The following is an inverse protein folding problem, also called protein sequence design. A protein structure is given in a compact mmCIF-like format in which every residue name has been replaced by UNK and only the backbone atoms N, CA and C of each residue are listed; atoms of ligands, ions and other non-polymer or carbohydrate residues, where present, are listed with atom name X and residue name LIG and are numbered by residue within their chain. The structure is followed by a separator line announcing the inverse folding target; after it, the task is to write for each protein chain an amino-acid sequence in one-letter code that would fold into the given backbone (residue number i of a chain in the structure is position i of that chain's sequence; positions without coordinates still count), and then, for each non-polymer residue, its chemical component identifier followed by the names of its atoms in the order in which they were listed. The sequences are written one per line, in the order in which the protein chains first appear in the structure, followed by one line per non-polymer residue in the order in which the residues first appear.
data_IF_944300906422
#
_entry.id   IF_944300906422
#
_cell.length_a   1.000
_cell.length_b   1.000
_cell.length_c   1.000
_cell.angle_alpha   90.00
_cell.angle_beta   90.00
_cell.angle_gamma   90.00
#
_symmetry.space_group_name_H-M   'P 1'
#
loop_
_entity.id
_entity.type
_entity.pdbx_description
1 polymer ?
#
# COMPACT_ATOMS: atom_id res chain seq x y z
N UNK A 1 7.80 -18.29 5.60
CA UNK A 1 9.00 -17.69 6.21
C UNK A 1 10.52 -17.68 5.55
N UNK A 2 10.32 -18.13 4.96
CA UNK A 2 11.66 -18.63 4.14
C UNK A 2 12.18 -17.31 3.07
N UNK A 3 11.00 -16.43 3.31
CA UNK A 3 11.24 -15.16 2.10
C UNK A 3 11.96 -13.91 3.32
N UNK A 4 12.05 -13.99 4.42
CA UNK A 4 12.46 -13.02 5.42
C UNK A 4 13.92 -12.63 5.89
N UNK A 5 14.72 -11.78 5.46
CA UNK A 5 16.19 -11.15 5.89
C UNK A 5 15.91 -11.97 7.49
N UNK A 6 17.34 -12.02 8.19
CA UNK A 6 17.75 -12.20 9.65
C UNK A 6 17.13 -10.86 10.29
N UNK A 7 17.36 -9.88 9.51
CA UNK A 7 16.32 -8.75 10.32
C UNK A 7 14.91 -8.43 9.95
N UNK A 8 14.46 -9.31 9.21
CA UNK A 8 13.20 -9.15 9.20
C UNK A 8 12.34 -10.09 9.71
N UNK A 9 12.87 -11.17 10.02
CA UNK A 9 12.79 -12.80 11.22
C UNK A 9 12.70 -11.70 12.43
N UNK A 10 13.79 -10.86 13.33
CA UNK A 10 14.16 -10.00 14.23
C UNK A 10 12.50 -9.11 14.08
N UNK A 11 12.39 -8.35 13.26
CA UNK A 11 11.68 -7.60 13.57
C UNK A 11 9.93 -8.03 13.63
N UNK A 12 9.59 -9.07 12.71
CA UNK A 12 8.42 -10.01 13.10
C UNK A 12 8.38 -10.67 14.84
N UNK A 13 9.56 -11.31 15.26
CA UNK A 13 9.31 -11.45 16.43
C UNK A 13 9.30 -10.88 17.51
N UNK A 14 9.43 -9.52 17.10
CA UNK A 14 9.59 -8.12 17.95
C UNK A 14 7.70 -7.88 17.85
N UNK A 15 6.93 -7.99 17.42
CA UNK A 15 6.30 -7.73 17.26
C UNK A 15 4.89 -7.76 18.27
N UNK A 16 4.32 -6.83 18.53
CA UNK A 16 2.80 -6.69 19.58
C UNK A 16 1.99 -5.96 19.01
N UNK A 17 0.29 -6.78 18.52
CA UNK A 17 -0.66 -6.59 17.29
C UNK A 17 -1.39 -5.01 18.24
N UNK A 18 -0.96 -5.08 19.53
CA UNK A 18 -1.68 -3.67 20.25
C UNK A 18 -1.13 -2.40 20.57
N UNK A 19 0.66 -2.68 20.67
CA UNK A 19 1.18 -1.30 20.43
C UNK A 19 1.41 -1.09 18.83
N UNK A 20 2.01 -1.84 18.12
CA UNK A 20 2.55 -1.80 16.84
C UNK A 20 1.62 -1.87 15.63
N UNK A 21 0.57 -1.73 16.19
CA UNK A 21 -0.52 -1.61 14.68
C UNK A 21 -1.53 -0.40 14.62
N UNK A 22 -0.81 0.38 13.59
CA UNK A 22 -1.48 1.87 13.37
C UNK A 22 -2.84 1.79 13.55
N UNK A 23 -3.72 0.95 13.38
CA UNK A 23 -4.61 0.83 13.39
C UNK A 23 -5.29 1.48 14.58
N UNK A 24 -4.69 0.75 15.87
CA UNK A 24 -5.26 1.33 17.35
C UNK A 24 -4.90 2.72 17.79
N UNK A 25 -4.26 3.13 16.97
CA UNK A 25 -4.16 4.94 17.15
C UNK A 25 -4.43 5.08 16.04
N UNK A 26 -5.45 4.98 14.97
CA UNK A 26 -6.14 5.85 14.02
C UNK A 26 -4.69 6.40 13.12
N UNK A 27 -3.85 5.83 13.00
CA UNK A 27 -2.58 5.93 12.00
C UNK A 27 -2.70 5.34 10.90
N UNK A 28 -2.18 6.60 9.73
CA UNK A 28 -2.42 5.67 7.95
C UNK A 28 -1.56 4.28 8.20
N UNK A 29 -2.24 3.40 7.51
CA UNK A 29 -1.63 2.06 7.08
C UNK A 29 -1.02 2.10 5.87
N UNK A 30 0.11 0.97 5.87
CA UNK A 30 0.87 0.79 4.76
C UNK A 30 -0.13 0.44 3.49
N UNK A 31 0.57 1.02 2.08
CA UNK A 31 -0.22 0.93 1.15
C UNK A 31 -0.78 -0.13 0.31
N UNK A 32 0.16 -1.26 1.33
CA UNK A 32 -0.47 -2.84 0.73
C UNK A 32 -1.81 -3.04 1.41
N UNK A 33 -1.92 -2.26 2.56
CA UNK A 33 -3.13 -2.71 3.72
C UNK A 33 -4.26 -2.03 3.02
N UNK A 34 -3.94 -0.92 2.70
CA UNK A 34 -5.08 0.06 1.99
C UNK A 34 -6.18 -0.91 0.38
N UNK A 35 -5.13 -1.33 -0.32
CA UNK A 35 -5.08 -1.98 -1.40
C UNK A 35 -6.13 -3.44 -0.70
N UNK A 36 -5.55 -3.94 0.37
CA UNK A 36 -6.42 -5.08 1.27
C UNK A 36 -7.74 -5.32 1.69
N UNK A 37 -8.24 -3.61 1.56
CA UNK A 37 -9.65 -3.69 2.03
C UNK A 37 -10.40 -3.36 1.22
N UNK A 38 -11.16 -4.32 0.27
CA UNK A 38 -11.57 -4.18 -1.23
C UNK A 38 -13.40 -4.08 -0.60
N UNK A 39 -14.02 -3.71 0.31
CA UNK A 39 -15.13 -3.99 0.64
C UNK A 39 -15.35 -2.36 1.03
N UNK A 40 -14.32 -1.26 0.77
CA UNK A 40 -14.48 0.24 1.75
C UNK A 40 -14.18 1.08 -0.17
N UNK A 41 -14.96 1.96 0.02
CA UNK A 41 -15.25 2.53 -1.21
C UNK A 41 -13.98 3.41 -1.52
N UNK A 42 -13.40 3.54 -3.45
CA UNK A 42 -12.26 4.44 -3.39
C UNK A 42 -12.84 5.14 -4.54
N UNK A 43 -12.30 6.59 -4.58
CA UNK A 43 -12.23 7.77 -5.01
C UNK A 43 -11.02 7.48 -5.95
N UNK A 44 -11.37 7.98 -6.95
CA UNK A 44 -10.08 8.19 -8.14
C UNK A 44 -10.54 9.51 -8.52
N UNK A 45 -9.51 10.34 -8.28
CA UNK A 45 -10.15 11.81 -9.18
C UNK A 45 -8.44 12.93 -9.32
N UNK A 46 -8.91 13.51 -10.54
CA UNK A 46 -7.54 14.34 -11.35
C UNK A 46 -7.67 15.75 -10.06
N UNK A 47 -6.57 16.14 -9.82
CA UNK A 47 -6.34 16.99 -9.51
C UNK A 47 -4.96 17.94 -9.95
N UNK A 48 -5.76 18.93 -10.57
CA UNK A 48 -4.80 19.61 -11.76
C UNK A 48 -3.85 18.63 -12.54
N UNK A 49 -2.70 18.57 -12.37
CA UNK A 49 -1.50 17.31 -13.15
C UNK A 49 -1.91 16.28 -11.85
N UNK A 50 -2.30 16.28 -11.19
CA UNK A 50 -1.60 15.03 -10.46
C UNK A 50 -2.96 13.90 -10.18
N UNK A 51 -3.44 13.21 -9.72
CA UNK A 51 -4.60 11.99 -9.33
C UNK A 51 -4.26 12.03 -8.02
N UNK A 52 -5.33 11.59 -7.10
CA UNK A 52 -5.63 11.77 -5.57
C UNK A 52 -6.42 10.43 -5.74
N UNK A 53 -5.90 9.33 -4.96
CA UNK A 53 -6.86 8.12 -4.30
C UNK A 53 -7.18 8.79 -2.78
N UNK A 54 -8.42 8.40 -2.90
CA UNK A 54 -9.16 8.44 -1.96
C UNK A 54 -9.51 7.18 -1.13
N UNK A 55 -9.28 6.55 -0.43
CA UNK A 55 -9.75 4.95 0.55
C UNK A 55 -10.46 5.91 1.44
N UNK A 56 -12.09 5.40 1.85
CA UNK A 56 -12.51 5.66 2.98
C UNK A 56 -12.07 5.09 4.13
N UNK A 57 -11.34 4.05 3.76
CA UNK A 57 -11.05 3.45 4.94
C UNK A 57 -9.45 3.73 5.86
N UNK A 58 -9.43 4.29 7.05
CA UNK A 58 -8.22 4.89 7.73
C UNK A 58 -8.74 6.42 6.99
N UNK A 59 -9.41 7.07 6.10
CA UNK A 59 -9.59 8.54 5.35
C UNK A 59 -8.48 8.77 4.86
N UNK A 60 -7.79 7.38 3.76
CA UNK A 60 -6.63 7.36 3.00
C UNK A 60 -6.16 8.06 1.86
N UNK A 61 -5.76 9.09 2.16
CA UNK A 61 -5.26 10.13 0.99
C UNK A 61 -4.11 10.27 0.49
N UNK A 62 -3.94 9.93 -0.77
CA UNK A 62 -2.75 9.41 -1.71
C UNK A 62 -2.78 10.36 -2.68
N UNK A 63 -1.63 11.66 -2.88
CA UNK A 63 -1.58 12.36 -4.48
C UNK A 63 -0.52 11.30 -4.78
N UNK A 64 -0.57 10.91 -5.85
CA UNK A 64 0.52 10.53 -7.08
C UNK A 64 0.61 11.67 -8.14
N UNK A 65 1.96 12.08 -7.80
CA UNK A 65 2.49 13.38 -8.70
C UNK A 65 2.87 13.01 -10.01
N UNK A 66 2.20 13.09 -11.38
CA UNK A 66 2.17 12.83 -12.31
C UNK A 66 3.30 13.27 -13.35
N UNK A 67 4.17 14.70 -12.67
CA UNK A 67 4.78 15.40 -13.23
C UNK A 67 6.32 15.09 -12.68
N UNK A 68 6.53 14.25 -11.81
CA UNK A 68 7.51 14.26 -11.04
C UNK A 68 8.16 12.60 -12.02
N UNK A 69 9.48 12.62 -11.66
CA UNK A 69 10.33 11.65 -12.31
C UNK A 69 11.23 11.05 -11.29
N UNK A 70 11.23 11.66 -10.43
CA UNK A 70 11.95 11.29 -9.07
C UNK A 70 11.24 11.63 -7.99
N UNK A 71 11.95 10.61 -7.17
CA UNK A 71 10.97 10.73 -5.44
C UNK A 71 12.25 11.92 -5.31
N UNK A 72 11.69 13.13 -4.06
CA UNK A 72 12.43 14.05 -3.42
C UNK A 72 13.58 13.46 -2.41
N UNK A 73 14.91 13.84 -2.32
CA UNK A 73 15.72 12.84 -1.73
C UNK A 73 15.99 12.95 0.05
N UNK A 74 15.43 14.46 -0.16
CA UNK A 74 15.29 14.89 1.22
C UNK A 74 13.73 14.88 1.53
N UNK A 75 13.24 13.99 1.23
CA UNK A 75 11.62 14.13 1.31
C UNK A 75 11.35 13.08 2.85
N UNK A 76 10.65 13.95 3.44
CA UNK A 76 9.58 13.23 4.50
C UNK A 76 9.56 12.00 4.37
N UNK A 77 9.71 10.87 4.93
CA UNK A 77 9.21 9.39 5.26
C UNK A 77 7.47 9.66 5.71
N UNK A 78 6.80 8.22 5.17
CA UNK A 78 5.17 8.32 5.76
C UNK A 78 4.91 7.23 5.67
N UNK A 79 4.31 6.69 6.23
CA UNK A 79 3.52 5.15 6.05
C UNK A 79 2.76 5.04 4.76
N UNK A 80 2.39 6.07 4.07
CA UNK A 80 1.77 5.64 2.62
C UNK A 80 3.33 6.44 1.65
N UNK A 81 4.52 6.76 2.05
CA UNK A 81 5.34 7.22 1.01
C UNK A 81 5.19 8.15 0.25
N UNK A 82 6.28 8.41 -0.47
CA UNK A 82 5.80 9.38 -1.26
C UNK A 82 5.73 9.02 -3.22
N UNK A 83 4.56 9.22 -3.90
CA UNK A 83 4.17 8.19 -5.01
C UNK A 83 4.43 9.23 -6.20
N UNK A 84 5.33 8.90 -7.26
CA UNK A 84 5.10 9.17 -8.51
C UNK A 84 4.47 8.54 -9.61
N UNK A 85 3.81 9.33 -10.58
CA UNK A 85 3.06 8.40 -11.68
C UNK A 85 3.39 8.38 -12.87
N UNK A 86 3.36 7.46 -13.92
CA UNK A 86 3.11 7.57 -15.53
C UNK A 86 2.17 6.76 -16.38
N UNK A 87 1.63 6.57 -17.30
CA UNK A 87 1.02 6.12 -17.88
C UNK A 87 1.73 5.49 -19.01
N UNK A 88 1.53 3.85 -19.05
CA UNK A 88 1.75 3.13 -20.26
C UNK A 88 0.58 2.09 -20.86
N UNK A 89 0.41 2.66 -22.00
CA UNK A 89 -1.01 2.53 -22.62
C UNK A 89 -2.16 2.95 -21.76
N UNK A 90 -2.95 2.04 -21.34
CA UNK A 90 -4.13 2.35 -20.47
C UNK A 90 -3.78 1.81 -18.89
N UNK A 91 -2.57 1.42 -19.30
CA UNK A 91 -2.37 1.37 -17.57
C UNK A 91 -1.27 2.40 -16.63
N UNK A 92 -1.87 2.82 -15.50
CA UNK A 92 -1.43 3.78 -14.56
C UNK A 92 -0.53 2.86 -13.68
N UNK A 93 1.19 3.25 -13.64
CA UNK A 93 1.89 2.97 -12.97
C UNK A 93 2.31 3.56 -11.82
N UNK A 94 2.36 3.37 -10.58
CA UNK A 94 2.21 4.26 -9.78
C UNK A 94 3.89 3.67 -9.13
N UNK A 95 4.56 4.74 -8.94
CA UNK A 95 5.96 3.62 -8.06
C UNK A 95 6.10 4.75 -6.92
N UNK A 96 6.29 4.07 -5.74
CA UNK A 96 6.26 4.74 -4.18
C UNK A 96 7.89 4.05 -3.53
N UNK A 97 8.10 5.31 -2.76
CA UNK A 97 9.37 5.44 -2.06
C UNK A 97 9.21 6.40 -0.89
N UNK A 98 10.17 6.55 -0.05
CA UNK A 98 9.95 7.58 0.74
C UNK A 98 8.99 6.96 2.18
N UNK A 99 8.92 5.64 2.34
CA UNK A 99 8.38 5.01 3.30
C UNK A 99 8.85 5.14 4.63
N UNK A 100 8.45 5.23 6.03
CA UNK A 100 8.41 5.15 7.07
C UNK A 100 8.68 3.57 7.46
N UNK A 101 9.23 3.37 8.52
CA UNK A 101 9.43 1.81 8.79
C UNK A 101 7.96 1.58 8.93
N UNK A 102 7.64 0.17 9.28
CA UNK A 102 5.91 0.19 9.63
C UNK A 102 5.50 -1.37 9.68
N UNK A 103 4.13 -1.53 9.55
CA UNK A 103 3.20 -2.88 9.48
C UNK A 103 2.82 -2.64 7.96
N UNK A 104 3.30 -3.65 7.32
CA UNK A 104 3.05 -3.72 5.69
C UNK A 104 1.35 -4.63 5.92
N UNK A 105 1.68 -5.29 6.78
CA UNK A 105 0.05 -6.65 6.74
C UNK A 105 0.07 -7.03 8.38
N UNK A 106 -0.96 -7.54 8.74
CA UNK A 106 -0.84 -8.77 9.48
C UNK A 106 -1.63 -10.21 8.84
N UNK A 107 -1.56 -11.03 9.99
CA UNK A 107 -2.02 -12.41 9.79
C UNK A 107 -2.29 -13.37 10.41
N UNK A 108 -2.67 -14.08 10.52
CA UNK A 108 -2.96 -15.33 11.56
C UNK A 108 -2.49 -16.81 10.80
N UNK A 109 -1.47 -17.38 11.07
CA UNK A 109 -0.97 -18.36 10.61
C UNK A 109 -2.46 -19.87 10.78
N UNK A 110 -2.37 -19.55 11.98
CA UNK A 110 -4.04 -20.95 12.58
C UNK A 110 -4.94 -20.28 12.94
N UNK A 111 -5.77 -20.57 12.49
CA UNK A 111 -7.24 -19.96 13.86
C UNK A 111 -7.12 -20.43 15.27
N UNK A 112 -7.02 -19.18 16.27
CA UNK A 112 -6.80 -19.37 17.02
C UNK A 112 -5.23 -18.94 17.64
N UNK A 113 -4.43 -18.79 16.78
CA UNK A 113 -2.99 -18.03 17.24
C UNK A 113 -3.25 -16.66 16.71
N UNK A 114 -2.02 -16.46 17.80
CA UNK A 114 -1.66 -14.58 18.04
C UNK A 114 -1.88 -14.01 16.89
N UNK A 115 -2.23 -13.28 16.53
CA UNK A 115 -1.81 -11.98 14.98
C UNK A 115 -0.33 -11.38 15.28
N UNK A 116 0.43 -12.02 13.64
CA UNK A 116 1.48 -11.34 13.68
C UNK A 116 1.62 -10.25 12.71
N UNK A 117 2.71 -9.48 12.74
CA UNK A 117 2.98 -8.79 11.96
C UNK A 117 3.85 -9.38 10.53
N UNK A 118 3.61 -8.41 9.86
CA UNK A 118 4.34 -8.80 8.12
C UNK A 118 4.90 -7.23 8.17
N UNK A 119 6.52 -7.14 8.62
CA UNK A 119 6.94 -5.60 8.73
C UNK A 119 7.60 -5.02 7.64
N UNK A 120 7.93 -3.70 7.09
CA UNK A 120 8.72 -3.13 6.00
C UNK A 120 9.74 -2.73 7.12
N UNK A 121 11.14 -2.20 6.30
CA UNK A 121 11.83 -1.17 6.59
C UNK A 121 11.62 0.11 5.60
N UNK A 122 12.44 0.86 6.58
CA UNK A 122 12.40 2.51 5.51
C UNK A 122 13.11 2.11 3.73
N UNK A 123 13.37 1.17 3.91
CA UNK A 123 14.25 0.33 2.32
C UNK A 123 12.97 0.14 1.79
N UNK A 124 11.82 0.01 1.80
CA UNK A 124 10.35 -0.08 0.92
C UNK A 124 10.58 0.44 -0.44
N UNK A 125 10.22 0.00 -1.41
CA UNK A 125 9.88 0.61 -2.65
C UNK A 125 8.46 -0.32 -3.09
N UNK A 126 7.27 0.36 -3.67
CA UNK A 126 6.34 -0.51 -4.50
C UNK A 126 6.20 -0.16 -5.70
N UNK A 127 5.56 -0.88 -6.58
CA UNK A 127 4.95 -0.68 -7.95
C UNK A 127 3.81 -1.14 -8.24
N UNK A 128 2.69 -0.11 -8.57
CA UNK A 128 1.63 -0.57 -8.29
C UNK A 128 1.16 -0.03 -9.72
N UNK A 129 -0.06 -1.24 -10.60
CA UNK A 129 -0.07 -1.12 -12.14
C UNK A 129 -2.41 -1.40 -11.52
N UNK A 130 -2.53 -0.07 -12.06
CA UNK A 130 -4.16 -0.11 -12.19
C UNK A 130 -4.78 0.15 -13.56
N UNK A 131 -5.54 -1.07 -13.97
CA UNK A 131 -5.75 -0.61 -15.39
C UNK A 131 -6.95 -1.21 -14.66
N UNK A 132 -7.96 -0.83 -16.20
CA UNK A 132 -9.81 -1.35 -16.40
C UNK A 132 -9.54 -2.62 -17.02
N UNK A 133 -10.45 -3.81 -16.56
CA UNK A 133 -10.85 -4.67 -17.53
C UNK A 133 -12.12 -4.31 -17.59
N UNK A 134 -11.89 -3.45 -18.95
CA UNK A 134 -13.07 -2.97 -19.60
C UNK A 134 -14.50 -4.46 -20.00
N UNK A 135 -13.96 -5.59 -19.98
CA UNK A 135 -14.83 -7.04 -20.55
C UNK A 135 -15.16 -7.51 -19.24
N UNK A 136 -15.06 -6.79 -17.67
CA UNK A 136 -15.37 -7.68 -16.44
C UNK A 136 -16.09 -6.13 -15.99
N UNK A 137 -15.80 -4.84 -16.61
CA UNK A 137 -16.21 -3.47 -15.30
C UNK A 137 -15.55 -3.48 -14.29
N UNK A 138 -14.24 -4.21 -13.90
CA UNK A 138 -13.49 -3.96 -13.27
C UNK A 138 -12.12 -2.74 -13.06
N UNK A 139 -11.95 -2.58 -11.92
CA UNK A 139 -10.37 -1.69 -11.73
C UNK A 139 -9.93 -2.93 -11.16
N UNK A 140 -8.44 -3.07 -11.90
CA UNK A 140 -8.04 -4.37 -11.74
C UNK A 140 -6.44 -3.35 -10.86
N UNK A 141 -6.04 -4.28 -9.78
CA UNK A 141 -4.77 -3.19 -8.64
C UNK A 141 -3.97 -4.53 -8.50
N UNK A 142 -2.81 -4.11 -9.31
CA UNK A 142 -1.75 -5.29 -8.77
C UNK A 142 -0.55 -4.38 -8.06
N UNK A 143 0.09 -4.93 -7.33
CA UNK A 143 1.29 -4.24 -6.47
C UNK A 143 2.26 -5.12 -6.45
N UNK A 144 3.82 -4.56 -6.63
CA UNK A 144 5.22 -5.51 -6.14
C UNK A 144 5.40 -4.86 -5.27
N UNK A 145 6.46 -5.49 -4.49
CA UNK A 145 7.10 -4.81 -3.60
C UNK A 145 8.35 -5.32 -3.48
N UNK A 146 9.63 -4.49 -3.00
CA UNK A 146 10.79 -4.73 -2.69
C UNK A 146 11.25 -4.29 -1.73
N UNK A 147 12.17 -4.51 -0.41
CA UNK A 147 12.31 -4.24 0.62
C UNK A 147 13.71 -5.19 0.67
N UNK A 148 14.87 -4.85 0.57
CA UNK A 148 16.29 -5.47 0.37
C UNK A 148 16.59 -5.72 2.13
N UNK A 149 16.19 -5.01 2.64
CA UNK A 149 16.48 -5.33 4.19
C UNK A 149 15.53 -6.54 4.81
N UNK A 150 14.47 -6.58 4.31
CA UNK A 150 13.47 -6.97 5.71
C UNK A 150 13.33 -8.71 4.46
N UNK A 151 13.25 -8.43 3.51
CA UNK A 151 13.23 -9.14 2.06
C UNK A 151 13.92 -10.34 1.29
N UNK A 152 14.77 -11.00 0.96
CA UNK A 152 15.67 -11.58 0.19
C UNK A 152 15.30 -11.35 -1.14
N UNK A 153 14.11 -11.42 -1.49
CA UNK A 153 13.46 -11.28 -2.81
C UNK A 153 12.26 -10.32 -2.98
N UNK A 154 11.64 -9.58 -4.33
CA UNK A 154 10.62 -8.95 -4.29
C UNK A 154 9.90 -9.98 -4.41
N UNK A 155 8.45 -9.49 -3.83
CA UNK A 155 7.33 -10.54 -3.55
C UNK A 155 5.96 -9.40 -4.37
N UNK A 156 4.85 -10.20 -4.58
CA UNK A 156 3.84 -9.13 -5.46
C UNK A 156 2.35 -9.81 -3.97
N UNK A 157 1.13 -8.83 -3.86
CA UNK A 157 0.33 -9.48 -3.64
C UNK A 157 -0.24 -9.77 -4.50
N UNK A 158 -1.59 -10.68 -4.28
CA UNK A 158 -2.78 -11.29 -5.57
C UNK A 158 -3.43 -9.70 -5.77
N UNK A 159 -3.65 -9.75 -7.01
CA UNK A 159 -4.28 -8.68 -7.52
C UNK A 159 -5.74 -8.01 -6.57
N UNK A 160 -6.39 -6.92 -6.45
CA UNK A 160 -7.65 -6.50 -5.94
C UNK A 160 -8.05 -5.91 -7.13
N UNK A 161 -9.25 -6.34 -6.93
CA UNK A 161 -10.42 -5.89 -8.36
C UNK A 161 -11.35 -5.09 -7.33
N UNK A 162 -12.06 -3.93 -8.07
CA UNK A 162 -13.15 -2.91 -7.43
C UNK A 162 -13.73 -3.14 -8.38
N UNK A 163 -15.65 -3.13 -7.97
CA UNK A 163 -16.88 -2.63 -8.95
C UNK A 163 -16.53 -1.41 -8.78
N UNK A 164 -17.21 -0.86 -9.96
CA UNK A 164 -17.78 0.61 -9.76
C UNK A 164 -19.28 0.65 -9.09
N UNK A 165 -19.02 1.54 -7.64
CA UNK A 165 -20.13 2.09 -7.28
C UNK A 165 -20.23 3.65 -7.41
N UNK A 166 -21.81 3.61 -7.27
CA UNK A 166 -22.58 5.10 -7.01
C UNK A 166 -22.31 5.83 -5.28
N UNK A 167 -21.77 4.71 -4.22
CA UNK A 167 -21.59 5.29 -3.03
C UNK A 167 -21.06 6.41 -3.41
N UNK A 168 -20.68 7.58 -2.09
CA UNK A 168 -20.27 8.54 -2.11
C UNK A 168 -18.97 8.06 -0.81
N UNK A 169 -17.58 8.75 -0.88
CA UNK A 169 -16.90 8.46 0.74
C UNK A 169 -18.00 9.70 1.48
N UNK A 170 -18.06 9.26 2.79
CA UNK A 170 -18.47 9.99 3.77
C UNK A 170 -17.24 10.75 4.40
N UNK A 171 -17.15 11.63 4.69
CA UNK A 171 -16.57 12.47 5.79
C UNK A 171 -16.18 11.64 7.03
N UNK A 172 -15.50 11.75 7.52
CA UNK A 172 -15.43 11.13 9.21
C UNK A 172 -15.48 12.21 9.94
#
# INVERSE_FOLDING_TARGET
MQLLTPAGEKAVAGYDPFKDDPVFRCDPVAIRRVWGAPSTPLEIVRDGSDIMLHHEWMDVRRAIHMNMKTHPKDGARSSLGHSIGHWEGDTLIIETGNYSAGVLNQYVEQPGQPTKGLLHSAALTTVERLHVDTARQRLVVEVDMTDPEFFKQPFSRAATEYSPSDLKIEPF
#
